data_IF_021721976421
#
_entry.id   IF_021721976421
#
_cell.length_a   1.000
_cell.length_b   1.000
_cell.length_c   1.000
_cell.angle_alpha   90.00
_cell.angle_beta   90.00
_cell.angle_gamma   90.00
#
_symmetry.space_group_name_H-M   'P 1'
#
loop_
_entity.id
_entity.type
_entity.pdbx_description
1 polymer ?
#
# COMPACT_ATOMS: atom_id res chain seq x y z
N UNK A 1 2.97 24.49 18.02
CA UNK A 1 2.34 23.62 17.27
C UNK A 1 2.19 22.97 16.07
N UNK A 2 2.17 23.75 14.78
CA UNK A 2 2.09 23.19 13.69
C UNK A 2 3.46 22.83 13.13
N UNK A 3 4.68 23.40 13.46
CA UNK A 3 6.31 22.50 13.35
C UNK A 3 5.88 21.00 13.61
N UNK A 4 5.30 21.02 14.92
CA UNK A 4 4.98 19.56 15.10
C UNK A 4 4.70 18.55 14.18
N UNK A 5 3.79 18.62 13.45
CA UNK A 5 2.60 17.94 12.75
C UNK A 5 3.74 17.71 11.06
N UNK A 6 4.24 19.02 10.99
CA UNK A 6 5.03 19.06 9.89
C UNK A 6 6.44 17.97 10.04
N UNK A 7 7.10 18.62 11.32
CA UNK A 7 8.47 17.40 11.10
C UNK A 7 7.75 15.80 11.20
N UNK A 8 6.47 15.45 12.16
CA UNK A 8 6.01 14.45 12.47
C UNK A 8 5.55 13.74 10.63
N UNK A 9 5.36 14.58 10.12
CA UNK A 9 4.67 14.31 8.66
C UNK A 9 6.05 14.46 7.25
N UNK A 10 7.40 14.72 7.90
CA UNK A 10 8.03 14.93 7.30
C UNK A 10 9.25 13.38 7.19
N UNK A 11 9.17 13.34 8.64
CA UNK A 11 9.62 11.81 9.42
C UNK A 11 9.11 10.58 8.76
N UNK A 12 7.98 10.76 9.17
CA UNK A 12 6.91 9.80 8.19
C UNK A 12 7.69 9.53 6.54
N UNK A 13 7.20 10.22 5.78
CA UNK A 13 7.96 10.54 4.31
C UNK A 13 9.02 9.99 4.13
N UNK A 14 9.98 10.51 4.81
CA UNK A 14 11.35 10.05 4.88
C UNK A 14 11.92 8.35 4.83
N UNK A 15 10.67 8.14 5.88
CA UNK A 15 10.95 6.58 6.34
C UNK A 15 10.42 5.57 5.49
N UNK A 16 9.01 6.09 4.99
CA UNK A 16 8.40 5.48 4.33
C UNK A 16 8.99 5.01 2.42
N UNK A 17 9.81 6.38 2.35
CA UNK A 17 10.66 6.54 1.13
C UNK A 17 12.36 5.54 1.41
N UNK A 18 13.17 5.54 2.33
CA UNK A 18 13.73 4.26 2.57
C UNK A 18 13.43 3.33 3.00
N UNK A 19 12.08 2.76 3.07
CA UNK A 19 11.27 1.63 2.98
C UNK A 19 11.70 1.11 1.73
N UNK A 20 10.72 1.65 0.91
CA UNK A 20 10.17 1.74 -0.55
C UNK A 20 12.02 1.11 -1.36
N UNK A 21 13.00 1.97 -0.98
CA UNK A 21 13.91 1.93 -2.27
C UNK A 21 15.07 0.55 -1.24
N UNK A 22 14.62 0.05 0.24
CA UNK A 22 15.06 -1.12 0.64
C UNK A 22 14.77 -2.19 0.09
N UNK A 23 13.24 -2.25 0.28
CA UNK A 23 12.14 -3.23 0.04
C UNK A 23 12.68 -3.54 -1.56
N UNK A 24 12.84 -2.49 -2.88
CA UNK A 24 13.12 -2.87 -4.32
C UNK A 24 14.75 -3.26 -4.01
N UNK A 25 15.81 -2.87 -3.28
CA UNK A 25 16.86 -3.60 -3.63
C UNK A 25 16.63 -4.73 -2.98
N UNK A 26 15.84 -5.39 -2.13
CA UNK A 26 15.89 -6.88 -2.04
C UNK A 26 15.56 -7.95 -3.29
N UNK A 27 15.05 -7.24 -4.27
CA UNK A 27 14.29 -7.68 -5.23
C UNK A 27 12.78 -8.81 -4.97
N UNK A 28 12.58 -8.44 -3.86
CA UNK A 28 10.97 -9.30 -3.07
C UNK A 28 9.49 -7.70 -3.89
N UNK A 29 10.26 -7.13 -4.27
CA UNK A 29 9.25 -5.54 -4.97
C UNK A 29 9.26 -5.74 -6.44
N UNK A 30 7.92 -6.30 -7.09
CA UNK A 30 7.72 -5.71 -8.80
C UNK A 30 7.65 -4.60 -9.02
N UNK A 31 8.32 -3.82 -9.96
CA UNK A 31 8.64 -2.54 -10.30
C UNK A 31 7.16 -1.91 -10.19
N UNK A 32 5.92 -2.70 -10.53
CA UNK A 32 5.13 -1.53 -10.38
C UNK A 32 4.35 -0.97 -8.96
N UNK A 33 4.96 -1.99 -8.07
CA UNK A 33 4.64 -2.08 -6.81
C UNK A 33 5.67 -1.14 -5.86
N UNK A 34 6.82 -0.57 -6.54
CA UNK A 34 7.83 0.68 -5.99
C UNK A 34 7.47 2.18 -6.68
N UNK A 35 6.57 1.84 -7.90
CA UNK A 35 6.38 2.89 -8.74
C UNK A 35 4.99 3.43 -7.65
N UNK A 36 4.37 2.51 -7.47
CA UNK A 36 2.87 2.62 -6.45
C UNK A 36 3.77 3.25 -4.94
N UNK A 37 4.02 2.68 -4.52
CA UNK A 37 4.73 3.08 -3.15
C UNK A 37 5.70 4.61 -3.58
N UNK A 38 6.73 4.45 -4.05
CA UNK A 38 7.81 5.29 -4.15
C UNK A 38 6.86 6.89 -4.66
N UNK A 39 5.96 6.62 -5.88
CA UNK A 39 4.66 8.12 -5.75
C UNK A 39 4.30 8.41 -4.58
N UNK A 40 3.34 7.91 -3.64
CA UNK A 40 2.87 7.90 -2.64
C UNK A 40 4.30 8.66 -1.53
N UNK A 41 4.61 7.97 -1.20
CA UNK A 41 6.19 8.78 -0.82
C UNK A 41 6.41 9.68 -0.79
N UNK A 42 6.96 10.27 -1.99
CA UNK A 42 6.97 11.70 -2.53
C UNK A 42 6.02 12.57 -2.44
N UNK A 43 4.59 12.38 -2.86
CA UNK A 43 3.86 12.82 -2.72
C UNK A 43 3.20 13.74 -1.01
N UNK A 44 3.82 12.40 0.07
CA UNK A 44 4.17 12.50 1.39
C UNK A 44 4.94 13.69 1.48
N UNK A 45 5.92 13.53 1.24
CA UNK A 45 6.83 14.51 1.97
C UNK A 45 7.02 15.97 1.05
N UNK A 46 6.57 15.59 -0.34
CA UNK A 46 6.12 17.52 -0.84
C UNK A 46 4.82 18.29 -0.52
N UNK A 47 3.88 17.49 0.05
CA UNK A 47 2.84 17.92 1.08
C UNK A 47 3.90 18.81 2.27
N UNK A 48 4.55 17.40 3.32
CA UNK A 48 4.64 18.13 4.24
C UNK A 48 5.85 19.27 4.35
N UNK A 49 6.55 19.58 3.17
CA UNK A 49 7.77 20.67 2.85
C UNK A 49 6.53 21.71 2.58
N UNK A 50 5.93 21.81 1.78
CA UNK A 50 5.07 22.69 1.11
C UNK A 50 3.49 22.93 1.82
N UNK A 51 2.87 22.76 2.74
CA UNK A 51 1.69 22.75 2.81
C UNK A 51 0.93 23.74 2.71
N UNK A 52 1.70 25.08 1.79
CA UNK A 52 0.48 26.37 1.48
C UNK A 52 0.16 25.70 -0.07
N UNK A 53 0.82 24.58 -0.99
CA UNK A 53 0.34 24.21 -2.49
C UNK A 53 -1.05 23.44 -1.77
N UNK A 54 -1.18 23.11 -0.80
CA UNK A 54 -2.83 22.31 -0.63
C UNK A 54 -3.61 23.43 -0.37
N UNK A 55 -3.68 24.53 0.21
CA UNK A 55 -4.19 25.35 0.88
C UNK A 55 -4.81 26.16 -0.40
N UNK A 56 -4.06 26.15 -1.50
CA UNK A 56 -4.49 26.51 -2.77
C UNK A 56 -5.18 25.81 -3.63
N UNK A 57 -4.74 24.54 -3.49
CA UNK A 57 -6.02 23.31 -4.32
C UNK A 57 -6.90 23.03 -3.53
N UNK A 58 -7.01 22.87 -2.29
CA UNK A 58 -8.22 23.30 -1.21
C UNK A 58 -8.78 24.15 -0.99
N UNK A 59 -8.88 24.99 -1.52
CA UNK A 59 -9.29 26.51 -1.62
C UNK A 59 -10.84 25.94 -1.78
N UNK A 60 -11.29 25.31 -2.74
CA UNK A 60 -12.76 24.74 -3.34
C UNK A 60 -13.72 24.03 -2.53
N UNK A 61 -12.61 23.30 -1.14
CA UNK A 61 -13.34 22.30 -0.38
C UNK A 61 -13.95 22.37 1.01
N UNK A 62 -13.47 24.20 1.02
CA UNK A 62 -13.88 24.41 2.37
C UNK A 62 -13.26 24.37 3.39
N UNK A 63 -12.26 23.54 3.18
CA UNK A 63 -11.67 23.04 4.77
C UNK A 63 -10.31 24.28 4.89
N UNK A 64 -10.86 24.34 5.92
CA UNK A 64 -9.84 25.74 6.76
C UNK A 64 -8.66 25.46 7.43
N UNK A 65 -8.09 24.28 6.56
CA UNK A 65 -6.50 23.78 7.14
C UNK A 65 -6.27 22.64 6.13
N UNK A 66 -5.20 23.27 5.40
CA UNK A 66 -4.97 22.21 4.67
C UNK A 66 -4.18 21.16 5.26
N UNK A 67 -3.81 21.02 6.17
CA UNK A 67 -3.38 19.87 7.39
C UNK A 67 -4.29 18.74 7.39
N UNK A 68 -6.06 19.47 7.39
CA UNK A 68 -6.58 17.97 8.24
C UNK A 68 -7.11 17.48 6.70
N UNK A 69 -7.27 18.38 5.98
CA UNK A 69 -7.61 17.77 4.30
C UNK A 69 -6.33 16.46 4.05
N UNK A 70 -5.37 17.02 4.46
CA UNK A 70 -4.17 15.50 4.00
C UNK A 70 -4.72 14.47 5.04
N UNK A 71 -5.32 14.66 6.52
CA UNK A 71 -5.61 13.53 7.34
C UNK A 71 -6.64 12.96 6.29
N UNK A 72 -7.77 13.50 5.72
CA UNK A 72 -8.82 12.86 5.19
C UNK A 72 -8.21 12.13 4.04
N UNK A 73 -7.34 12.73 3.40
CA UNK A 73 -6.77 11.77 2.14
C UNK A 73 -6.18 10.66 2.20
N UNK A 74 -5.50 10.97 3.26
CA UNK A 74 -4.25 10.03 3.95
C UNK A 74 -4.99 8.79 4.47
N UNK A 75 -6.53 9.22 5.63
CA UNK A 75 -7.12 7.87 6.09
C UNK A 75 -8.04 7.25 4.70
N UNK A 76 -8.27 8.26 3.97
CA UNK A 76 -8.88 7.32 2.76
C UNK A 76 -8.06 6.81 1.67
N UNK A 77 -6.69 7.27 1.12
CA UNK A 77 -5.81 6.44 0.93
C UNK A 77 -5.45 4.92 1.51
N UNK A 78 -5.53 5.29 2.97
CA UNK A 78 -5.00 3.85 3.47
C UNK A 78 -6.31 2.78 3.38
N UNK A 79 -7.23 3.28 3.82
CA UNK A 79 -8.75 2.54 3.47
C UNK A 79 -8.76 1.81 1.49
N UNK A 80 -8.51 2.44 0.91
CA UNK A 80 -7.93 2.22 -0.07
C UNK A 80 -7.29 1.03 -0.33
N UNK A 81 -5.93 1.13 0.10
CA UNK A 81 -4.75 0.45 0.33
C UNK A 81 -5.33 -1.27 1.00
N UNK A 82 -5.91 -0.85 1.93
CA UNK A 82 -6.33 -2.11 3.07
C UNK A 82 -7.25 -3.15 2.41
N UNK A 83 -8.14 -2.14 1.45
CA UNK A 83 -9.10 -2.84 0.56
C UNK A 83 -8.37 -3.76 -0.85
N UNK A 84 -7.22 -3.01 -1.54
CA UNK A 84 -6.47 -3.72 -1.96
C UNK A 84 -5.93 -4.85 -1.60
N UNK A 85 -5.49 -4.90 -0.43
CA UNK A 85 -4.90 -5.78 0.24
C UNK A 85 -5.53 -7.00 0.60
N UNK A 86 -6.81 -6.76 0.84
CA UNK A 86 -8.09 -7.49 1.22
C UNK A 86 -8.29 -8.70 -0.56
N UNK A 87 -8.49 -7.67 -1.72
CA UNK A 87 -8.47 -8.51 -2.34
C UNK A 87 -7.54 -9.37 -3.04
N UNK A 88 -6.28 -8.72 -2.88
CA UNK A 88 -5.59 -9.73 -3.44
C UNK A 88 -5.41 -10.96 -2.29
N UNK A 89 -5.51 -10.70 -0.86
CA UNK A 89 -5.99 -11.86 0.02
C UNK A 89 -6.41 -13.12 -0.87
N UNK A 90 -8.07 -12.92 -0.75
CA UNK A 90 -8.97 -13.53 -1.13
C UNK A 90 -8.76 -13.99 -2.48
N UNK A 91 -8.07 -13.46 -3.31
CA UNK A 91 -7.50 -14.84 -4.67
C UNK A 91 -6.04 -15.21 -4.34
N UNK A 92 -5.45 -14.80 -3.24
CA UNK A 92 -4.15 -15.83 -3.01
C UNK A 92 -4.89 -17.12 -2.43
N UNK A 93 -6.33 -16.70 -1.00
CA UNK A 93 -6.43 -17.83 -0.38
C UNK A 93 -7.27 -18.91 -1.55
N UNK A 94 -7.77 -18.37 -2.31
CA UNK A 94 -8.54 -19.10 -3.66
C UNK A 94 -7.67 -20.02 -4.34
N UNK A 95 -6.72 -19.62 -4.70
CA UNK A 95 -5.50 -20.37 -5.35
C UNK A 95 -5.22 -21.26 -3.87
N UNK A 96 -4.82 -21.33 -3.40
CA UNK A 96 -4.43 -22.41 -1.96
C UNK A 96 -5.29 -23.30 -2.15
N UNK A 97 -7.02 -22.80 -1.89
CA UNK A 97 -7.51 -24.22 -2.22
C UNK A 97 -7.89 -24.59 -3.45
N UNK A 98 -7.85 -24.40 -4.62
CA UNK A 98 -7.72 -24.86 -5.98
C UNK A 98 -6.50 -25.94 -5.81
N UNK A 99 -5.21 -25.51 -5.41
CA UNK A 99 -3.50 -26.13 -5.42
C UNK A 99 -3.96 -27.19 -4.19
N UNK A 100 -4.58 -27.12 -3.18
CA UNK A 100 -4.89 -27.98 -2.29
C UNK A 100 -5.53 -29.27 -2.96
N UNK A 101 -6.61 -28.87 -3.60
CA UNK A 101 -7.55 -29.99 -4.21
C UNK A 101 -7.28 -30.65 -5.44
N UNK A 102 -6.36 -29.99 -6.07
CA UNK A 102 -5.73 -30.75 -7.47
C UNK A 102 -4.36 -31.57 -6.66
N UNK A 103 -3.83 -30.68 -5.58
CA UNK A 103 -2.93 -32.27 -5.26
C UNK A 103 -3.97 -32.86 -3.86
N UNK A 104 -4.78 -32.95 -3.67
CA UNK A 104 -5.57 -34.77 -3.34
C UNK A 104 -5.74 -35.15 -4.12
N UNK A 105 -6.46 -34.70 -5.43
CA UNK A 105 -6.72 -35.32 -6.43
C UNK A 105 -5.44 -36.45 -7.17
N UNK A 106 -4.74 -35.45 -7.45
CA UNK A 106 -3.53 -36.20 -8.04
C UNK A 106 -3.16 -37.72 -7.04
N UNK A 107 -3.33 -37.20 -5.49
CA UNK A 107 -2.55 -37.94 -4.63
C UNK A 107 -3.81 -39.24 -4.37
N UNK A 108 -4.78 -39.16 -4.89
CA UNK A 108 -5.79 -40.56 -5.00
C UNK A 108 -5.71 -41.50 -6.01
N UNK A 109 -5.35 -40.60 -6.93
CA UNK A 109 -5.44 -41.19 -8.44
C UNK A 109 -4.13 -41.87 -8.39
N UNK A 110 -2.83 -41.38 -8.04
CA UNK A 110 -1.81 -42.64 -7.71
C UNK A 110 -1.68 -43.09 -6.79
N UNK A 111 -2.83 -43.39 -5.74
CA UNK A 111 -2.46 -44.64 -5.13
C UNK A 111 -3.83 -44.96 -5.39
N UNK A 112 -4.52 -45.16 -6.21
CA UNK A 112 -5.29 -46.46 -7.41
C UNK A 112 -4.80 -46.88 -8.15
N UNK A 113 -3.78 -46.17 -8.95
CA UNK A 113 -2.81 -46.71 -9.44
C UNK A 113 -1.71 -47.95 -9.43
N UNK A 114 -1.73 -47.81 -8.39
CA UNK A 114 -0.20 -48.38 -7.22
C UNK A 114 -0.98 -50.17 -6.92
N UNK A 115 -2.41 -49.89 -6.81
CA UNK A 115 -3.36 -51.08 -6.32
C UNK A 115 -4.40 -51.88 -7.55
N UNK A 116 -3.86 -51.38 -8.53
CA UNK A 116 -4.02 -52.46 -9.87
C UNK A 116 -2.74 -52.95 -10.43
#
# INVERSE_FOLDING_TARGET
MIAGIQAFGLALGLIMFYYAVKLYRKGNFKDRDFITWGSVAIAIVGVSVYPTALDSLLSWLKIGRGLDALLVLGILGVYGFVFQVYIRNQETQRQITNLVRKVSLELEQKGRKKNV
#
